data_IF_950607107899
#
_entry.id   IF_950607107899
#
_cell.length_a   1.000
_cell.length_b   1.000
_cell.length_c   1.000
_cell.angle_alpha   90.00
_cell.angle_beta   90.00
_cell.angle_gamma   90.00
#
_symmetry.space_group_name_H-M   'P 1'
#
loop_
_entity.id
_entity.type
_entity.pdbx_description
1 polymer ?
#
# COMPACT_ATOMS: atom_id res chain seq x y z
N UNK A 1 7.05 -3.26 11.58
CA UNK A 1 5.76 -2.85 13.23
C UNK A 1 4.94 -1.75 13.01
N UNK A 2 5.10 -0.85 11.95
CA UNK A 2 4.45 0.66 12.16
C UNK A 2 3.19 0.18 10.45
N UNK A 3 3.51 -0.42 9.24
CA UNK A 3 2.62 -1.12 8.39
C UNK A 3 2.00 -1.91 8.71
N UNK A 4 1.72 -2.86 9.69
CA UNK A 4 0.71 -3.71 10.75
C UNK A 4 -0.30 -2.41 11.24
N UNK A 5 0.52 -1.98 12.02
CA UNK A 5 -0.40 -0.58 13.55
C UNK A 5 -1.57 0.08 12.33
N UNK A 6 -0.60 0.82 11.15
CA UNK A 6 -1.71 1.69 10.19
C UNK A 6 -2.59 0.93 9.64
N UNK A 7 -2.57 -0.09 9.04
CA UNK A 7 -3.39 -1.44 8.41
C UNK A 7 -4.53 -1.63 9.43
N UNK A 8 -4.33 -2.16 10.85
CA UNK A 8 -5.23 -2.23 11.36
C UNK A 8 -6.35 -0.91 11.79
N UNK A 9 -5.66 -0.11 12.02
CA UNK A 9 -6.13 1.36 12.43
C UNK A 9 -7.37 1.48 11.16
N UNK A 10 -6.85 1.45 9.49
CA UNK A 10 -7.27 1.48 8.29
C UNK A 10 -8.79 0.74 8.04
N UNK A 11 -8.37 -0.55 8.61
CA UNK A 11 -9.66 -1.44 8.48
C UNK A 11 -10.13 -1.11 9.86
N UNK A 12 -10.19 -0.67 10.92
CA UNK A 12 -11.01 -0.61 12.25
C UNK A 12 -11.92 0.85 11.79
N UNK A 13 -11.04 1.96 11.55
CA UNK A 13 -11.67 3.43 10.80
C UNK A 13 -12.49 2.99 9.65
N UNK A 14 -12.35 2.24 8.67
CA UNK A 14 -13.02 1.83 7.47
C UNK A 14 -14.27 1.19 7.85
N UNK A 15 -14.05 -0.17 8.80
CA UNK A 15 -15.80 -0.57 9.41
C UNK A 15 -16.56 0.06 10.27
N UNK A 16 -15.72 1.05 11.14
CA UNK A 16 -16.32 1.87 12.15
C UNK A 16 -17.28 2.80 10.88
N UNK A 17 -16.45 3.44 10.38
CA UNK A 17 -17.54 4.25 9.41
C UNK A 17 -18.24 3.65 8.61
N UNK A 18 -18.03 2.51 7.46
CA UNK A 18 -19.30 1.82 7.38
C UNK A 18 -20.53 0.78 8.25
N UNK A 19 -20.26 0.68 9.39
CA UNK A 19 -20.99 0.31 10.23
C UNK A 19 -22.03 1.56 10.77
N UNK A 20 -21.18 2.61 11.18
CA UNK A 20 -22.23 4.06 11.58
C UNK A 20 -23.00 4.64 10.10
N UNK A 21 -22.80 4.41 8.95
CA UNK A 21 -23.44 4.61 7.41
C UNK A 21 -24.85 3.84 7.55
N UNK A 22 -24.61 2.17 8.14
CA UNK A 22 -25.97 1.99 8.18
C UNK A 22 -27.04 1.85 9.11
N UNK A 23 -26.20 2.04 10.44
CA UNK A 23 -26.94 2.44 11.58
C UNK A 23 -27.74 3.86 11.42
N UNK A 24 -27.05 4.79 11.39
CA UNK A 24 -27.66 6.17 11.83
C UNK A 24 -28.39 6.39 10.27
N UNK A 25 -28.54 6.25 8.90
CA UNK A 25 -29.15 6.82 7.55
C UNK A 25 -27.65 7.59 7.08
N UNK A 26 -27.46 7.54 6.06
CA UNK A 26 -26.06 8.09 5.44
C UNK A 26 -25.83 9.17 6.17
N UNK A 27 -24.75 9.86 7.15
CA UNK A 27 -25.01 11.68 7.56
C UNK A 27 -23.72 12.14 6.36
N UNK A 28 -23.66 11.18 5.40
CA UNK A 28 -22.21 11.24 3.94
C UNK A 28 -23.49 12.33 3.32
N UNK A 29 -25.14 11.96 3.36
CA UNK A 29 -26.10 12.95 2.71
C UNK A 29 -26.56 13.99 3.18
N UNK A 30 -26.15 14.41 4.73
CA UNK A 30 -26.40 15.22 5.48
C UNK A 30 -25.61 16.41 5.87
N UNK A 31 -24.36 16.00 5.59
CA UNK A 31 -23.14 16.74 5.69
C UNK A 31 -21.91 16.75 4.77
N UNK A 32 -21.44 17.92 4.22
CA UNK A 32 -20.58 17.83 3.52
C UNK A 32 -18.96 17.29 3.77
N UNK A 33 -18.91 18.13 5.05
CA UNK A 33 -17.78 17.89 5.92
C UNK A 33 -17.64 16.50 6.10
N UNK A 34 -18.36 15.84 6.66
CA UNK A 34 -18.39 14.13 6.75
C UNK A 34 -17.59 13.24 5.24
N UNK A 35 -18.60 13.62 4.47
CA UNK A 35 -18.90 13.67 3.34
C UNK A 35 -17.01 13.65 2.76
N UNK A 36 -16.46 14.69 2.68
CA UNK A 36 -15.35 14.97 2.19
C UNK A 36 -14.19 14.63 3.07
N UNK A 37 -13.64 14.59 4.55
CA UNK A 37 -13.23 13.44 5.63
C UNK A 37 -13.36 11.88 5.17
N UNK A 38 -14.39 11.42 4.91
CA UNK A 38 -14.94 9.84 4.79
C UNK A 38 -14.06 9.19 3.49
N UNK A 39 -13.80 10.41 2.14
CA UNK A 39 -13.24 9.91 0.89
C UNK A 39 -11.65 10.07 1.15
N UNK A 40 -11.71 11.47 2.14
CA UNK A 40 -9.75 11.83 2.31
C UNK A 40 -9.28 10.81 2.92
N UNK A 41 -9.91 10.32 4.20
CA UNK A 41 -9.22 9.45 5.08
C UNK A 41 -9.42 7.88 4.31
N UNK A 42 -10.35 7.80 3.56
CA UNK A 42 -10.58 6.31 2.90
C UNK A 42 -9.03 6.15 2.32
N UNK A 43 -8.91 7.61 1.29
CA UNK A 43 -8.07 7.39 -0.04
C UNK A 43 -6.65 7.32 0.95
N UNK A 44 -6.37 8.33 1.82
CA UNK A 44 -5.30 8.62 2.39
C UNK A 44 -4.58 7.02 3.03
N UNK A 45 -5.40 6.31 3.79
CA UNK A 45 -5.25 5.32 4.92
C UNK A 45 -5.25 4.19 3.88
N UNK A 46 -5.99 3.89 2.89
CA UNK A 46 -5.59 2.83 1.68
C UNK A 46 -4.48 2.72 1.29
N UNK A 47 -3.77 4.01 0.70
CA UNK A 47 -2.58 4.78 0.09
C UNK A 47 -1.19 4.22 0.85
N UNK A 48 -1.80 4.46 2.01
CA UNK A 48 -0.73 4.68 3.07
C UNK A 48 -0.03 3.19 3.55
N UNK A 49 -1.27 2.34 3.27
CA UNK A 49 -0.75 1.03 4.11
C UNK A 49 -0.50 0.74 2.78
N UNK A 50 -0.25 0.81 1.14
CA UNK A 50 0.28 0.42 0.32
C UNK A 50 1.77 0.83 0.18
N UNK A 51 1.58 2.26 -0.13
CA UNK A 51 3.04 2.51 0.16
C UNK A 51 4.45 1.89 1.42
N UNK A 52 3.66 1.76 2.34
CA UNK A 52 4.45 1.23 3.37
C UNK A 52 4.80 0.07 2.80
N UNK A 53 3.89 -1.09 2.67
CA UNK A 53 4.25 -2.32 1.80
C UNK A 53 5.51 -2.15 1.01
N UNK A 54 5.66 -1.01 -0.13
CA UNK A 54 6.16 -0.98 -1.38
C UNK A 54 7.95 -0.59 -0.94
N UNK A 55 7.84 0.44 0.65
CA UNK A 55 9.16 1.04 1.37
C UNK A 55 9.98 -0.39 1.60
N UNK A 56 8.57 -1.51 2.45
CA UNK A 56 9.62 -2.55 3.16
C UNK A 56 10.34 -3.53 2.01
N UNK A 57 9.24 -3.63 0.77
CA UNK A 57 9.75 -4.53 -0.43
C UNK A 57 10.89 -3.54 -1.11
N UNK A 58 11.49 -2.31 -0.92
CA UNK A 58 12.27 -1.68 -1.17
C UNK A 58 13.66 -2.04 -0.75
N UNK A 59 13.23 -1.74 0.69
CA UNK A 59 14.39 -2.12 2.21
C UNK A 59 14.62 -3.53 2.28
N UNK A 60 13.90 -4.12 1.84
CA UNK A 60 14.46 -5.98 1.70
C UNK A 60 15.23 -5.77 0.36
N UNK A 61 15.13 -5.50 -0.82
CA UNK A 61 16.01 -5.42 -1.47
C UNK A 61 17.32 -4.34 -1.48
N UNK A 62 17.30 -3.52 -0.63
CA UNK A 62 18.18 -2.70 -0.53
C UNK A 62 19.69 -3.26 0.28
N UNK A 63 18.64 -4.37 1.33
CA UNK A 63 19.73 -5.26 2.21
C UNK A 63 20.17 -6.59 1.37
N UNK A 64 19.23 -7.00 0.69
CA UNK A 64 19.77 -7.98 0.04
C UNK A 64 20.77 -8.13 -1.29
N UNK A 65 20.76 -6.83 -1.97
CA UNK A 65 21.37 -6.54 -2.79
C UNK A 65 22.70 -6.35 -2.57
N UNK A 66 23.76 -6.99 -3.48
CA UNK A 66 25.32 -6.63 -2.87
C UNK A 66 25.90 -5.93 -3.61
N UNK A 67 25.21 -4.82 -4.13
CA UNK A 67 25.81 -3.64 -4.38
C UNK A 67 25.62 -2.61 -3.17
N UNK A 68 26.79 -2.07 -3.09
CA UNK A 68 27.42 -1.27 -1.67
C UNK A 68 26.75 0.25 -1.57
N UNK A 69 26.43 0.56 -3.05
CA UNK A 69 25.29 1.65 -2.95
C UNK A 69 23.81 1.66 -2.68
N UNK A 70 22.77 0.58 -3.10
CA UNK A 70 21.94 -0.13 -2.27
C UNK A 70 21.87 -0.46 -1.01
N UNK A 71 22.90 -0.43 0.06
CA UNK A 71 23.15 -1.13 1.55
C UNK A 71 23.25 0.13 1.91
N UNK A 72 23.65 1.38 1.43
CA UNK A 72 23.46 2.44 1.95
C UNK A 72 22.45 3.24 2.22
N UNK A 73 21.34 2.91 1.19
CA UNK A 73 20.06 2.89 0.87
C UNK A 73 19.45 2.85 2.98
N UNK A 74 19.84 1.37 3.07
CA UNK A 74 19.31 1.41 4.44
C UNK A 74 19.74 1.47 5.77
N UNK A 75 20.51 2.94 5.57
CA UNK A 75 21.13 3.60 6.85
C UNK A 75 20.00 4.44 7.55
N UNK A 76 19.70 3.84 8.79
CA UNK A 76 18.95 4.58 9.76
C UNK A 76 18.44 6.16 9.17
N UNK A 77 19.45 6.90 9.07
CA UNK A 77 19.04 8.55 8.95
C UNK A 77 18.27 8.14 7.79
N UNK A 78 18.86 7.91 6.54
CA UNK A 78 18.71 8.27 4.63
C UNK A 78 16.92 7.16 5.25
N UNK A 79 16.99 6.40 5.62
CA UNK A 79 15.57 5.55 5.62
C UNK A 79 14.59 6.51 6.28
N UNK A 80 14.74 7.47 7.79
CA UNK A 80 13.79 7.78 8.17
C UNK A 80 13.45 9.42 7.47
N UNK A 81 14.42 9.81 6.78
CA UNK A 81 14.51 11.07 5.84
C UNK A 81 13.35 10.84 4.77
N UNK A 82 13.72 9.18 4.16
CA UNK A 82 12.78 8.97 2.74
C UNK A 82 11.39 8.46 3.29
N UNK A 83 11.03 7.70 4.24
CA UNK A 83 10.24 7.42 4.90
C UNK A 83 8.98 9.21 5.17
N UNK A 84 9.66 9.88 5.80
CA UNK A 84 8.81 11.82 6.08
C UNK A 84 8.54 11.65 4.88
N UNK A 85 9.80 11.71 3.83
CA UNK A 85 9.39 12.86 2.76
C UNK A 85 8.38 11.95 1.63
N UNK A 86 7.96 10.48 1.82
CA UNK A 86 7.40 9.85 0.95
C UNK A 86 5.69 10.33 1.84
N UNK A 87 5.67 10.12 3.42
CA UNK A 87 4.48 10.06 3.88
C UNK A 87 3.94 11.43 3.74
N UNK A 88 5.22 12.84 3.34
CA UNK A 88 4.05 13.76 3.45
C UNK A 88 4.06 14.36 1.61
N UNK A 89 4.35 13.62 0.78
CA UNK A 89 3.96 13.52 -0.52
C UNK A 89 2.63 12.48 -0.75
N UNK A 90 2.59 11.57 0.19
CA UNK A 90 1.50 11.11 0.07
C UNK A 90 -0.28 11.86 0.36
N UNK A 91 0.21 12.62 1.59
CA UNK A 91 -0.76 13.37 1.92
C UNK A 91 -1.24 14.37 0.80
N UNK A 92 0.29 15.31 0.46
CA UNK A 92 -0.13 16.18 -0.36
C UNK A 92 -1.00 16.32 -1.61
N UNK A 93 -0.39 14.94 -2.34
CA UNK A 93 -0.88 14.41 -3.78
C UNK A 93 -2.57 14.35 -3.41
N UNK A 94 -2.88 13.83 -2.82
CA UNK A 94 -4.91 13.65 -2.34
C UNK A 94 -5.45 14.40 -1.78
N UNK A 95 -4.90 15.65 -1.49
CA UNK A 95 -5.67 17.08 -0.97
C UNK A 95 -6.79 17.54 -2.05
N UNK A 96 -6.60 17.31 -3.15
CA UNK A 96 -7.21 17.91 -4.08
C UNK A 96 -8.91 16.62 -4.02
N UNK A 97 -8.82 16.05 -3.48
CA UNK A 97 -9.81 15.05 -3.46
C UNK A 97 -10.60 15.50 -1.88
N UNK A 98 -10.28 16.11 -1.36
CA UNK A 98 -10.95 16.82 0.21
C UNK A 98 -11.40 17.90 -0.02
N UNK A 99 -11.05 18.63 -1.31
CA UNK A 99 -11.60 20.03 -1.90
C UNK A 99 -12.87 19.91 -3.06
N UNK A 100 -12.29 18.96 -3.94
CA UNK A 100 -13.57 18.95 -5.18
C UNK A 100 -14.27 17.54 -4.80
N UNK A 101 -14.65 17.28 -3.41
CA UNK A 101 -15.69 15.89 -3.45
C UNK A 101 -16.87 16.76 -3.16
N UNK A 102 -18.15 16.67 -3.31
CA UNK A 102 -19.32 17.45 -3.58
C UNK A 102 -20.27 16.06 -3.14
N UNK A 103 -21.87 16.61 -3.10
CA UNK A 103 -22.82 16.17 -2.26
C UNK A 103 -23.56 16.25 -3.73
N UNK A 104 -24.13 15.32 -4.37
CA UNK A 104 -24.88 15.81 -5.77
C UNK A 104 -26.01 14.64 -5.72
N UNK A 105 -27.56 14.92 -5.55
CA UNK A 105 -28.48 14.08 -5.72
C UNK A 105 -28.56 13.28 -4.52
N UNK A 106 -28.01 13.89 -3.45
CA UNK A 106 -28.03 12.94 -1.98
C UNK A 106 -26.58 11.80 -1.96
N UNK A 107 -25.91 11.99 -3.26
CA UNK A 107 -24.96 11.57 -3.48
C UNK A 107 -23.43 11.43 -2.88
N UNK A 108 -22.70 11.27 -2.21
CA UNK A 108 -21.28 12.10 -1.78
C UNK A 108 -20.02 11.42 -2.82
N UNK A 109 -19.80 12.77 -3.91
CA UNK A 109 -19.02 11.49 -4.67
C UNK A 109 -18.14 12.96 -5.42
N UNK A 110 -17.88 12.50 -7.04
CA UNK A 110 -16.94 13.60 -7.36
C UNK A 110 -18.00 13.52 -8.67
N UNK A 111 -18.18 14.54 -9.45
CA UNK A 111 -19.10 14.85 -10.59
C UNK A 111 -18.46 16.20 -11.33
N UNK A 112 -19.02 16.56 -12.83
CA UNK A 112 -18.78 17.03 -13.64
C UNK A 112 -17.40 16.82 -14.11
N UNK A 113 -16.77 17.98 -14.46
CA UNK A 113 -15.56 17.62 -15.47
C UNK A 113 -14.24 17.11 -14.65
N UNK A 114 -14.53 17.40 -13.04
CA UNK A 114 -13.67 16.31 -11.84
C UNK A 114 -13.51 14.72 -12.34
N UNK A 115 -14.75 14.47 -12.40
CA UNK A 115 -14.74 12.68 -12.40
C UNK A 115 -13.53 12.11 -13.62
N UNK A 116 -13.79 12.76 -14.41
CA UNK A 116 -12.99 11.95 -15.68
C UNK A 116 -11.19 12.06 -15.03
N UNK A 117 -10.82 13.14 -14.22
CA UNK A 117 -9.28 13.42 -13.41
C UNK A 117 -9.09 12.29 -12.81
N UNK A 118 -10.39 12.50 -11.55
CA UNK A 118 -10.44 11.44 -10.52
C UNK A 118 -10.24 10.22 -11.30
N UNK A 119 -10.84 9.60 -11.53
CA UNK A 119 -10.59 8.33 -12.30
C UNK A 119 -9.68 7.86 -13.05
N UNK A 120 -8.69 8.99 -14.16
CA UNK A 120 -7.35 8.94 -14.74
C UNK A 120 -6.31 8.62 -13.18
N UNK A 121 -6.55 9.89 -12.55
CA UNK A 121 -5.52 9.83 -11.54
C UNK A 121 -5.68 8.44 -10.59
N UNK A 122 -6.97 7.79 -10.23
CA UNK A 122 -7.04 6.43 -9.29
C UNK A 122 -6.42 5.28 -9.90
N UNK A 123 -6.71 5.26 -11.40
CA UNK A 123 -6.00 3.82 -12.53
C UNK A 123 -4.51 4.25 -12.29
N UNK A 124 -4.01 5.34 -12.71
CA UNK A 124 -2.67 5.32 -12.80
C UNK A 124 -1.55 5.41 -11.68
N UNK A 125 -1.90 6.70 -11.12
CA UNK A 125 -1.19 6.66 -9.55
C UNK A 125 -1.49 6.07 -8.39
N UNK A 126 -2.94 5.25 -8.35
CA UNK A 126 -2.84 4.24 -7.10
C UNK A 126 -3.13 3.10 -7.52
N UNK A 127 -3.39 2.61 -8.77
CA UNK A 127 -3.62 1.31 -9.95
C UNK A 127 -2.28 1.19 -10.22
N UNK A 128 -1.73 1.59 -11.66
CA UNK A 128 -0.53 0.76 -12.50
C UNK A 128 1.04 1.42 -11.43
N UNK A 129 1.23 2.71 -11.24
CA UNK A 129 2.31 2.79 -10.32
C UNK A 129 2.66 2.22 -9.32
N UNK A 130 1.59 2.38 -8.38
CA UNK A 130 1.99 1.57 -7.39
C UNK A 130 2.07 -0.13 -7.38
N UNK A 131 1.28 -1.07 -7.73
CA UNK A 131 1.47 -2.20 -8.46
C UNK A 131 2.67 -2.21 -9.76
N UNK A 132 3.29 -1.68 -10.45
CA UNK A 132 4.80 -1.53 -11.36
C UNK A 132 5.59 -1.66 -9.99
N UNK A 133 5.58 -0.65 -9.14
CA UNK A 133 6.29 -0.69 -7.92
C UNK A 133 6.79 -2.06 -7.17
N UNK A 134 5.54 -2.52 -6.47
CA UNK A 134 5.55 -3.59 -5.45
C UNK A 134 5.90 -4.84 -6.27
N UNK A 135 5.40 -4.71 -7.63
CA UNK A 135 5.69 -6.55 -8.05
C UNK A 135 7.61 -6.21 -8.83
N UNK A 136 7.60 -5.00 -9.14
CA UNK A 136 9.06 -5.00 -9.23
C UNK A 136 10.31 -5.21 -8.34
N UNK A 137 9.71 -4.31 -7.01
CA UNK A 137 10.98 -4.58 -6.06
C UNK A 137 10.14 -5.40 -5.47
N UNK A 138 9.49 -6.31 -5.35
CA UNK A 138 9.24 -7.34 -4.87
C UNK A 138 9.53 -8.75 -5.62
N UNK A 139 9.52 -8.83 -6.88
CA UNK A 139 10.53 -9.73 -7.79
C UNK A 139 11.87 -9.76 -7.35
N UNK A 140 12.01 -8.53 -7.21
CA UNK A 140 13.82 -8.34 -7.27
C UNK A 140 14.23 -8.87 -6.00
N UNK A 141 13.77 -8.31 -4.69
CA UNK A 141 13.76 -9.12 -3.28
C UNK A 141 13.73 -10.54 -3.57
N UNK A 142 12.55 -10.85 -3.96
CA UNK A 142 13.10 -12.44 -3.98
C UNK A 142 13.17 -12.98 -4.61
N UNK A 143 14.46 -12.91 -5.39
CA UNK A 143 15.19 -12.90 -6.82
C UNK A 143 16.67 -13.25 -5.43
N UNK A 144 16.79 -12.43 -4.80
CA UNK A 144 17.87 -11.41 -4.00
C UNK A 144 18.03 -12.68 -2.53
N UNK A 145 16.70 -13.16 -2.58
CA UNK A 145 16.41 -13.38 -1.15
C UNK A 145 16.89 -14.79 -1.42
N UNK A 146 16.06 -15.51 -2.28
CA UNK A 146 16.35 -17.03 -2.88
C UNK A 146 17.87 -17.31 -3.29
N UNK A 147 18.23 -16.03 -4.14
CA UNK A 147 20.02 -16.69 -4.24
C UNK A 147 20.62 -16.62 -3.40
N UNK A 148 20.68 -15.89 -2.05
CA UNK A 148 20.90 -15.80 -0.67
C UNK A 148 21.16 -17.10 -0.02
N UNK A 149 19.40 -17.71 -0.05
CA UNK A 149 19.36 -19.10 0.62
C UNK A 149 20.12 -20.48 -0.25
N UNK A 150 20.43 -20.29 -1.68
CA UNK A 150 21.21 -21.39 -2.13
C UNK A 150 22.44 -21.05 -1.92
N UNK A 151 23.08 -19.63 -2.05
CA UNK A 151 24.19 -19.83 -1.75
C UNK A 151 24.73 -19.91 -0.23
N UNK A 152 23.94 -19.91 1.00
CA UNK A 152 24.04 -20.21 2.19
C UNK A 152 23.45 -21.47 2.53
N UNK A 153 23.40 -22.50 2.03
CA UNK A 153 23.46 -23.69 1.92
C UNK A 153 25.21 -23.88 2.38
N UNK A 154 26.01 -23.76 3.27
CA UNK A 154 27.25 -24.82 3.25
C UNK A 154 26.70 -25.34 4.29
N UNK A 155 27.19 -26.48 4.64
CA UNK A 155 27.57 -27.25 5.73
C UNK A 155 26.46 -27.45 6.93
N UNK A 156 25.57 -28.44 6.88
CA UNK A 156 25.14 -29.21 7.81
C UNK A 156 25.98 -29.46 9.17
N UNK A 157 26.62 -28.75 9.47
CA UNK A 157 27.25 -29.08 10.97
C UNK A 157 27.35 -27.81 11.71
N UNK A 158 26.75 -26.82 11.83
CA UNK A 158 26.34 -25.69 12.91
C UNK A 158 25.28 -25.38 13.68
N UNK A 159 24.00 -26.77 14.17
CA UNK A 159 23.25 -26.97 14.48
C UNK A 159 22.34 -26.16 15.89
N UNK A 160 23.38 -26.08 16.93
CA UNK A 160 22.98 -25.44 17.88
C UNK A 160 22.00 -23.93 18.02
N UNK A 161 23.11 -22.53 17.38
CA UNK A 161 22.48 -21.20 17.45
C UNK A 161 21.45 -20.26 16.85
N UNK A 162 21.37 -21.17 15.92
CA UNK A 162 20.51 -20.04 14.55
C UNK A 162 19.28 -20.37 14.64
N UNK A 163 18.52 -20.86 15.12
CA UNK A 163 17.24 -20.89 15.17
C UNK A 163 16.18 -19.57 14.94
N UNK A 164 16.33 -18.65 15.07
CA UNK A 164 15.67 -16.96 14.94
C UNK A 164 15.78 -16.65 13.78
N UNK A 165 16.86 -17.01 12.90
CA UNK A 165 17.20 -16.19 11.23
C UNK A 165 15.96 -16.86 10.28
N UNK A 166 15.83 -18.02 10.42
CA UNK A 166 15.27 -19.13 9.20
C UNK A 166 13.84 -18.71 9.75
N UNK A 167 13.24 -18.15 10.82
CA UNK A 167 12.04 -18.34 10.98
C UNK A 167 11.58 -17.10 10.74
N UNK A 168 12.44 -16.05 10.70
CA UNK A 168 12.19 -14.41 10.67
C UNK A 168 11.78 -14.48 8.76
N UNK A 169 12.93 -15.28 8.01
CA UNK A 169 13.28 -14.82 6.67
C UNK A 169 11.89 -16.34 5.90
N UNK A 170 11.41 -16.71 6.60
CA UNK A 170 10.14 -17.36 6.13
C UNK A 170 9.12 -16.91 6.23
N UNK A 171 8.89 -16.01 7.45
CA UNK A 171 7.77 -14.77 7.48
C UNK A 171 7.67 -13.95 6.49
N UNK A 172 8.84 -13.50 6.37
CA UNK A 172 9.03 -12.23 5.39
C UNK A 172 8.52 -12.81 3.77
N UNK A 173 8.87 -13.75 3.38
CA UNK A 173 8.58 -14.90 2.14
C UNK A 173 6.98 -14.58 2.00
N UNK A 174 6.19 -15.02 3.39
CA UNK A 174 5.02 -15.32 3.25
C UNK A 174 3.95 -14.26 2.81
N UNK A 175 4.51 -13.05 3.67
CA UNK A 175 4.35 -11.59 3.71
C UNK A 175 4.55 -11.19 1.99
N UNK A 176 5.76 -11.45 1.69
CA UNK A 176 5.79 -11.24 0.14
C UNK A 176 4.85 -11.68 -1.18
N UNK A 177 4.67 -13.15 -0.48
CA UNK A 177 3.58 -14.05 -1.40
C UNK A 177 2.00 -13.16 -1.19
N UNK A 178 1.74 -12.60 0.06
CA UNK A 178 0.31 -12.59 0.28
C UNK A 178 0.19 -11.22 -0.24
N UNK A 179 1.39 -10.24 -0.64
CA UNK A 179 1.21 -8.69 -1.63
C UNK A 179 1.32 -9.17 -2.62
N UNK A 180 1.37 -10.67 -3.83
CA UNK A 180 1.19 -10.97 -4.81
C UNK A 180 -0.17 -11.38 -5.19
N UNK A 181 -0.38 -12.25 -3.80
CA UNK A 181 -2.15 -12.43 -4.02
C UNK A 181 -2.98 -11.19 -4.01
N UNK A 182 -2.35 -10.01 -2.96
CA UNK A 182 -2.70 -8.83 -3.21
C UNK A 182 -2.80 -8.05 -4.59
N UNK A 183 -2.13 -7.89 -5.08
CA UNK A 183 -1.65 -7.63 -6.38
C UNK A 183 -2.81 -7.86 -7.38
N UNK A 184 -2.43 -9.84 -7.22
CA UNK A 184 -3.32 -10.37 -8.26
C UNK A 184 -4.94 -9.86 -8.13
N UNK A 185 -5.19 -10.27 -6.95
CA UNK A 185 -6.75 -9.94 -6.76
C UNK A 185 -7.38 -8.22 -6.67
N UNK A 186 -6.52 -7.25 -6.81
CA UNK A 186 -6.15 -5.76 -7.48
C UNK A 186 -6.54 -5.81 -8.78
N UNK A 187 -5.21 -6.27 -9.53
CA UNK A 187 -5.80 -6.67 -10.61
C UNK A 187 -7.02 -6.92 -11.10
N UNK A 188 -7.60 -7.95 -10.84
CA UNK A 188 -8.73 -8.54 -11.21
C UNK A 188 -10.03 -8.10 -11.02
N UNK A 189 -10.34 -7.25 -9.94
CA UNK A 189 -11.23 -6.30 -9.10
C UNK A 189 -11.03 -5.08 -10.20
N UNK A 190 -10.01 -4.10 -10.81
CA UNK A 190 -9.93 -3.11 -11.47
C UNK A 190 -10.04 -3.58 -12.96
N UNK A 191 -9.17 -4.76 -13.03
CA UNK A 191 -9.71 -5.23 -14.66
C UNK A 191 -11.43 -5.07 -14.84
N UNK A 192 -12.29 -5.90 -13.91
CA UNK A 192 -13.52 -6.33 -14.12
C UNK A 192 -14.13 -4.57 -14.06
N UNK A 193 -14.09 -4.25 -12.67
CA UNK A 193 -14.27 -2.73 -12.95
C UNK A 193 -14.06 -2.03 -13.94
N UNK A 194 -13.06 -1.91 -14.54
CA UNK A 194 -13.06 -1.01 -15.95
C UNK A 194 -13.74 -1.63 -17.07
N UNK A 195 -14.02 -3.13 -17.32
CA UNK A 195 -14.79 -3.39 -18.16
C UNK A 195 -16.12 -3.12 -17.98
N UNK A 196 -16.83 -3.37 -16.65
CA UNK A 196 -18.19 -2.77 -16.42
C UNK A 196 -18.36 -1.50 -16.59
N UNK A 197 -17.69 -0.70 -16.58
CA UNK A 197 -17.68 0.31 -16.52
C UNK A 197 -17.84 1.34 -18.22
N UNK A 198 -17.18 0.23 -19.17
CA UNK A 198 -17.41 0.71 -20.61
C UNK A 198 -18.29 -0.46 -21.42
N UNK A 199 -19.19 -1.33 -20.20
CA UNK A 199 -19.97 -2.00 -21.13
C UNK A 199 -21.74 -1.43 -20.57
#
# INVERSE_FOLDING_TARGET
MSAAVINIVYITCSVILYFYTIYYGDPTTGSLIFCKLRYYLGHILGQMARYFIAVVCIDRFALTSMNARFRTFSKPSTTRFLIISISAIMHIVPSHIAILTTIENGNCGQYGLYFPFYTAYTVICLGSLQLAVMVVFGYMAYRNARRLHTIVRPTENRRINNRPNTNLYCRDQSLLVMLLAEAAVYVLTMGFYSCLFFL
#
